data_IF_614729412475
#
_entry.id   IF_614729412475
#
_cell.length_a   1.000
_cell.length_b   1.000
_cell.length_c   1.000
_cell.angle_alpha   90.00
_cell.angle_beta   90.00
_cell.angle_gamma   90.00
#
_symmetry.space_group_name_H-M   'P 1'
#
loop_
_entity.id
_entity.type
_entity.pdbx_description
1 polymer ?
#
# COMPACT_ATOMS: atom_id res chain seq x y z
N UNK A 1 36.04 1.99 -8.68
CA UNK A 1 36.16 0.22 -8.46
C UNK A 1 35.34 -0.12 -7.72
N UNK A 2 34.43 0.06 -6.82
CA UNK A 2 33.44 -0.53 -6.28
C UNK A 2 32.18 -0.97 -7.02
N UNK A 3 32.22 -0.97 -7.83
CA UNK A 3 30.94 -0.74 -9.03
C UNK A 3 30.65 -2.55 -9.52
N UNK A 4 32.03 -3.56 -9.57
CA UNK A 4 31.77 -4.99 -9.73
C UNK A 4 32.13 -5.21 -8.44
N UNK A 5 32.21 -4.81 -7.34
CA UNK A 5 32.15 -5.65 -6.08
C UNK A 5 30.72 -5.73 -5.37
N UNK A 6 30.31 -6.55 -5.05
CA UNK A 6 28.82 -7.53 -5.12
C UNK A 6 28.80 -7.00 -2.95
N UNK A 7 30.13 -7.80 -2.43
CA UNK A 7 30.11 -7.30 -0.91
C UNK A 7 30.12 -5.69 -0.84
N UNK A 8 30.56 -5.04 -1.25
CA UNK A 8 30.73 -3.82 -1.20
C UNK A 8 29.44 -2.90 -1.56
N UNK A 9 28.97 -3.92 -2.94
CA UNK A 9 27.78 -2.66 -3.03
C UNK A 9 26.66 -2.88 -2.14
N UNK A 10 26.21 -4.52 -1.57
CA UNK A 10 25.65 -4.91 -0.72
C UNK A 10 25.14 -4.01 0.82
N UNK A 11 27.09 -3.72 0.89
CA UNK A 11 26.81 -2.92 2.55
C UNK A 11 26.79 -1.67 1.94
N UNK A 12 27.28 -1.35 0.98
CA UNK A 12 26.53 0.32 0.52
C UNK A 12 24.87 0.23 1.27
N UNK A 13 24.26 -0.27 0.34
CA UNK A 13 22.70 -0.89 0.42
C UNK A 13 22.21 -1.11 1.19
N UNK A 14 22.84 -2.03 2.84
CA UNK A 14 22.28 -2.05 4.29
C UNK A 14 22.93 -0.42 4.91
N UNK A 15 23.79 0.01 4.39
CA UNK A 15 24.07 1.05 5.36
C UNK A 15 23.20 2.22 4.95
N UNK A 16 22.80 2.20 4.01
CA UNK A 16 21.28 3.64 3.68
C UNK A 16 20.22 3.12 3.93
N UNK A 17 20.06 1.61 3.85
CA UNK A 17 18.72 1.25 4.39
C UNK A 17 18.64 1.56 5.90
N UNK A 18 19.75 1.40 6.66
CA UNK A 18 19.98 1.46 8.04
C UNK A 18 19.56 3.06 8.37
N UNK A 19 19.83 3.96 7.69
CA UNK A 19 20.42 5.46 7.58
C UNK A 19 18.74 5.66 7.64
N UNK A 20 18.04 4.83 6.44
CA UNK A 20 16.78 5.67 6.12
C UNK A 20 16.90 6.34 4.58
N UNK A 21 18.18 6.20 3.82
CA UNK A 21 18.73 7.33 2.69
C UNK A 21 18.33 6.26 1.44
N UNK A 22 17.10 5.78 1.52
CA UNK A 22 17.24 4.84 0.43
C UNK A 22 16.41 5.33 -0.83
N UNK A 23 15.77 6.84 -0.82
CA UNK A 23 16.24 7.48 -1.98
C UNK A 23 17.15 8.48 -2.49
N UNK A 24 18.13 7.87 -2.29
CA UNK A 24 19.60 8.42 -2.62
C UNK A 24 19.56 7.79 -3.36
N UNK A 25 20.51 8.45 -5.27
CA UNK A 25 21.17 8.23 -6.17
C UNK A 25 22.60 7.41 -5.63
N UNK A 26 22.84 7.31 -4.90
CA UNK A 26 24.32 6.53 -4.54
C UNK A 26 23.27 4.96 -3.90
N UNK A 27 22.16 4.87 -3.28
CA UNK A 27 21.71 3.65 -2.97
C UNK A 27 21.00 2.82 -3.95
N UNK A 28 20.24 3.76 -5.18
CA UNK A 28 20.26 3.57 -6.57
C UNK A 28 21.39 2.70 -7.25
N UNK A 29 22.23 3.66 -7.32
CA UNK A 29 23.25 3.46 -8.41
C UNK A 29 23.97 2.00 -7.71
N UNK A 30 24.49 1.52 -6.58
CA UNK A 30 24.53 0.64 -6.13
C UNK A 30 23.39 -0.77 -6.25
N UNK A 31 22.28 -0.33 -6.14
CA UNK A 31 20.93 -1.66 -5.99
C UNK A 31 20.83 -1.56 -7.63
N UNK A 32 21.19 -0.96 -8.56
CA UNK A 32 20.90 -1.25 -9.63
C UNK A 32 22.24 -2.22 -10.42
N UNK A 33 23.70 -2.39 -9.90
CA UNK A 33 24.83 -2.83 -10.56
C UNK A 33 24.58 -3.86 -9.25
N UNK A 34 24.33 -4.11 -8.31
CA UNK A 34 24.60 -5.26 -7.46
C UNK A 34 23.40 -6.06 -8.22
N UNK A 35 21.88 -5.70 -8.99
CA UNK A 35 20.86 -6.49 -9.31
C UNK A 35 21.55 -6.85 -10.72
N UNK A 36 22.13 -6.31 -11.34
CA UNK A 36 23.01 -6.88 -12.75
C UNK A 36 23.72 -7.54 -12.38
N UNK A 37 25.31 -7.94 -11.30
CA UNK A 37 25.54 -8.88 -10.93
C UNK A 37 25.03 -9.75 -10.75
N UNK A 38 24.51 -10.02 -9.57
CA UNK A 38 23.77 -11.07 -8.52
C UNK A 38 22.08 -10.52 -8.10
N UNK A 39 21.35 -10.90 -8.35
CA UNK A 39 19.80 -10.59 -8.66
C UNK A 39 19.66 -10.96 -6.88
N UNK A 40 19.20 -9.94 -6.00
CA UNK A 40 18.64 -9.97 -4.66
C UNK A 40 16.79 -9.82 -4.58
N UNK A 41 16.50 -9.85 -3.34
CA UNK A 41 15.20 -9.36 -3.19
C UNK A 41 15.41 -8.13 -2.78
N UNK A 42 16.66 -7.80 -1.96
CA UNK A 42 16.76 -6.21 -1.57
C UNK A 42 17.49 -5.13 -3.21
N UNK A 43 18.09 -5.58 -4.01
CA UNK A 43 18.60 -5.04 -5.25
C UNK A 43 17.50 -4.82 -6.09
N UNK A 44 16.07 -5.76 -6.36
CA UNK A 44 15.19 -5.56 -7.00
C UNK A 44 14.52 -4.38 -5.92
N UNK A 45 14.34 -4.51 -4.76
CA UNK A 45 13.36 -3.40 -4.17
C UNK A 45 13.92 -2.15 -3.86
N UNK A 46 15.58 -2.12 -4.23
CA UNK A 46 16.28 -0.68 -4.83
C UNK A 46 15.91 -0.31 -5.92
N UNK A 47 15.75 -1.27 -7.21
CA UNK A 47 15.31 -0.81 -8.44
C UNK A 47 14.19 -0.57 -8.81
N UNK A 48 12.92 -1.00 -7.90
CA UNK A 48 11.36 -0.33 -8.05
C UNK A 48 11.46 0.91 -7.33
N UNK A 49 12.29 1.38 -6.27
CA UNK A 49 12.61 2.72 -5.31
C UNK A 49 13.39 3.51 -6.73
N UNK A 50 14.05 3.62 -7.11
CA UNK A 50 14.57 4.05 -8.53
C UNK A 50 13.40 4.24 -9.80
N UNK A 51 12.93 3.28 -10.06
CA UNK A 51 12.03 3.30 -10.84
C UNK A 51 10.58 4.04 -10.32
N UNK A 52 10.35 4.04 -9.14
CA UNK A 52 9.29 5.16 -8.35
C UNK A 52 9.67 6.68 -8.66
N UNK A 53 11.38 6.83 -8.21
CA UNK A 53 11.24 8.01 -8.73
C UNK A 53 11.51 9.08 -9.50
N UNK A 54 11.51 7.85 -10.62
CA UNK A 54 11.36 7.86 -12.68
C UNK A 54 10.45 8.37 -13.04
N UNK A 55 9.41 7.74 -11.70
CA UNK A 55 7.69 7.89 -12.35
C UNK A 55 7.93 6.37 -12.99
N UNK A 56 8.42 5.68 -13.41
CA UNK A 56 8.45 4.43 -13.95
C UNK A 56 7.03 3.31 -13.08
N UNK A 57 6.15 3.60 -12.95
CA UNK A 57 5.40 2.70 -12.12
C UNK A 57 5.29 1.39 -12.38
N UNK A 58 4.93 1.20 -13.49
CA UNK A 58 5.21 -0.40 -14.41
C UNK A 58 6.33 -0.83 -13.87
N UNK A 59 7.80 -0.26 -14.41
CA UNK A 59 8.73 -0.90 -14.14
C UNK A 59 9.22 -1.28 -12.21
N UNK A 60 8.50 -0.60 -11.33
CA UNK A 60 8.55 -0.55 -10.18
C UNK A 60 7.67 -1.91 -10.04
N UNK A 61 6.47 -2.34 -10.13
CA UNK A 61 5.66 -3.46 -10.10
C UNK A 61 6.22 -4.82 -10.47
N UNK A 62 7.05 -4.82 -11.52
CA UNK A 62 7.90 -5.90 -11.90
C UNK A 62 9.18 -6.01 -10.63
N UNK A 63 10.08 -5.29 -10.74
CA UNK A 63 11.11 -5.11 -9.87
C UNK A 63 10.69 -5.38 -8.60
N UNK A 64 9.17 -4.94 -7.72
CA UNK A 64 8.88 -5.72 -6.69
C UNK A 64 8.15 -7.08 -7.02
N UNK A 65 7.46 -7.13 -7.93
CA UNK A 65 7.19 -9.16 -8.09
C UNK A 65 8.86 -9.83 -8.11
N UNK A 66 9.89 -9.29 -9.06
CA UNK A 66 11.10 -9.72 -8.53
C UNK A 66 11.60 -10.16 -7.47
N UNK A 67 11.68 -9.20 -6.68
CA UNK A 67 11.92 -9.15 -4.98
C UNK A 67 11.54 -10.03 -4.29
N UNK A 68 10.06 -10.30 -4.58
CA UNK A 68 9.24 -11.18 -4.01
C UNK A 68 9.17 -12.59 -4.29
N UNK A 69 9.59 -12.78 -5.50
CA UNK A 69 10.56 -14.23 -5.98
C UNK A 69 11.49 -14.43 -4.86
N UNK A 70 12.47 -13.94 -4.48
CA UNK A 70 13.74 -14.07 -3.88
C UNK A 70 13.74 -13.92 -2.57
N UNK A 71 12.73 -13.22 -1.83
CA UNK A 71 12.57 -12.95 -0.40
C UNK A 71 12.22 -13.96 0.43
N UNK A 72 13.05 -14.02 1.52
CA UNK A 72 12.86 -15.61 2.57
C UNK A 72 12.56 -15.17 3.66
N UNK A 73 12.36 -13.90 4.47
CA UNK A 73 11.86 -13.43 5.51
C UNK A 73 10.62 -12.98 5.71
N UNK A 74 9.71 -12.82 6.29
CA UNK A 74 8.30 -12.31 6.56
C UNK A 74 8.08 -10.78 6.66
N UNK A 75 9.08 -10.20 6.97
CA UNK A 75 9.35 -8.65 7.35
C UNK A 75 9.29 -8.04 6.22
N UNK A 76 10.33 -8.47 5.35
CA UNK A 76 10.50 -7.95 3.82
C UNK A 76 9.79 -8.12 3.26
N UNK A 77 8.99 -9.51 3.07
CA UNK A 77 7.93 -9.65 2.38
C UNK A 77 6.69 -8.57 2.20
N UNK A 78 6.25 -8.49 3.81
CA UNK A 78 5.26 -7.48 4.28
C UNK A 78 5.35 -6.01 3.27
N UNK A 79 6.47 -5.66 3.35
CA UNK A 79 7.32 -4.43 3.11
C UNK A 79 7.50 -4.13 1.99
N UNK A 80 7.97 -4.92 1.24
CA UNK A 80 8.11 -5.51 -0.45
C UNK A 80 5.85 -5.40 -1.27
N UNK A 81 5.35 -6.08 -0.21
CA UNK A 81 4.05 -6.09 -0.26
C UNK A 81 3.72 -4.74 -0.37
N UNK A 82 3.71 -4.41 0.61
CA UNK A 82 3.07 -2.66 1.01
C UNK A 82 3.52 -1.61 0.48
N UNK A 83 5.09 -1.73 -0.33
CA UNK A 83 5.51 -0.70 -1.42
C UNK A 83 5.13 -0.76 -2.93
N UNK A 84 4.55 -2.49 -2.90
CA UNK A 84 4.07 -2.15 -4.38
C UNK A 84 2.26 -1.99 -4.56
N UNK A 85 1.52 -2.22 -3.08
CA UNK A 85 0.18 -1.54 -3.32
C UNK A 85 0.57 -0.13 -3.28
N UNK A 86 1.47 0.48 -2.57
CA UNK A 86 0.89 2.56 -3.09
C UNK A 86 1.88 2.29 -4.43
N UNK A 87 2.51 1.42 -4.70
CA UNK A 87 2.55 1.77 -6.37
C UNK A 87 1.42 1.84 -7.24
N UNK A 88 0.56 0.52 -6.97
CA UNK A 88 -0.73 0.29 -7.53
C UNK A 88 -1.66 1.45 -7.45
N UNK A 89 -1.70 2.19 -6.25
CA UNK A 89 -2.34 3.36 -5.82
C UNK A 89 -2.21 4.50 -6.50
N UNK A 90 -0.88 5.11 -6.66
CA UNK A 90 -0.02 5.99 -7.73
C UNK A 90 -0.37 5.62 -8.84
N UNK A 91 -0.35 4.32 -9.54
CA UNK A 91 -1.33 4.68 -10.73
C UNK A 91 -2.69 4.38 -10.58
N UNK A 92 -3.32 4.83 -9.43
CA UNK A 92 -4.72 4.97 -9.80
C UNK A 92 -5.78 3.45 -9.84
N UNK A 93 -4.65 2.50 -9.68
CA UNK A 93 -5.09 1.38 -9.91
C UNK A 93 -5.79 0.20 -8.34
N UNK A 94 -6.78 1.10 -7.28
CA UNK A 94 -7.07 0.89 -6.56
C UNK A 94 -7.46 -0.39 -5.99
N UNK A 95 -8.26 -1.24 -7.32
CA UNK A 95 -8.60 -2.38 -6.97
C UNK A 95 -6.99 -3.08 -6.51
N UNK A 96 -6.26 -3.48 -7.87
CA UNK A 96 -5.04 -4.67 -7.32
C UNK A 96 -4.61 -3.96 -6.39
N UNK A 97 -4.25 -2.82 -5.32
CA UNK A 97 -3.77 -2.09 -4.55
C UNK A 97 -4.56 -2.75 -3.01
N UNK A 98 -5.91 -2.74 -3.11
CA UNK A 98 -6.47 -3.02 -2.25
C UNK A 98 -5.87 -4.44 -1.87
N UNK A 99 -5.99 -5.46 -3.44
CA UNK A 99 -5.71 -6.94 -3.01
C UNK A 99 -4.45 -7.44 -2.83
N UNK A 100 -3.22 -6.41 -3.14
CA UNK A 100 -2.10 -6.72 -2.88
C UNK A 100 -1.88 -5.73 -1.37
N UNK A 101 -2.40 -4.57 -0.66
CA UNK A 101 -2.37 -4.26 0.59
C UNK A 101 -2.90 -5.26 1.41
N UNK A 102 -3.96 -6.29 0.78
CA UNK A 102 -4.44 -7.73 1.84
C UNK A 102 -3.38 -8.56 2.06
N UNK A 103 -2.72 -8.81 0.92
CA UNK A 103 -1.50 -9.86 0.97
C UNK A 103 -0.86 -9.53 1.69
N UNK A 104 -0.29 -8.29 2.27
CA UNK A 104 0.64 -7.77 2.76
C UNK A 104 -0.06 -7.89 4.79
N UNK A 105 -1.34 -7.75 5.03
CA UNK A 105 -1.93 -7.87 5.79
C UNK A 105 -1.80 -9.44 6.30
N UNK A 106 -2.04 -10.37 5.11
CA UNK A 106 -2.28 -12.38 5.04
C UNK A 106 -0.69 -12.35 6.21
N UNK A 107 0.62 -12.25 5.51
CA UNK A 107 1.91 -11.79 6.51
C UNK A 107 2.04 -11.30 7.82
N UNK A 108 1.58 -9.72 7.58
CA UNK A 108 1.13 -9.25 9.20
C UNK A 108 0.25 -8.70 9.20
N UNK A 109 -0.66 -8.71 9.47
CA UNK A 109 -1.95 -8.47 10.19
C UNK A 109 -1.87 -7.27 11.67
N UNK A 110 -0.77 -6.78 12.06
CA UNK A 110 -0.75 -5.74 12.51
C UNK A 110 -0.37 -4.54 11.96
N UNK A 111 0.17 -4.35 10.24
CA UNK A 111 0.56 -3.18 10.00
C UNK A 111 -0.60 -2.35 9.68
N UNK A 112 -0.76 -1.35 10.52
CA UNK A 112 -1.83 -0.36 10.05
C UNK A 112 -1.42 0.35 9.23
N UNK A 113 -0.08 0.89 8.59
CA UNK A 113 -0.39 0.93 6.93
C UNK A 113 -1.11 0.47 5.97
N UNK A 114 -1.31 -1.01 5.84
CA UNK A 114 -1.80 -1.50 5.31
C UNK A 114 -3.52 -1.09 5.20
N UNK A 115 -4.03 -1.44 6.53
CA UNK A 115 -5.01 -0.90 6.23
C UNK A 115 -5.37 1.04 6.24
N UNK A 116 -4.70 1.66 6.33
CA UNK A 116 -5.09 3.06 6.12
C UNK A 116 -4.81 3.16 4.36
N UNK A 117 -3.87 2.41 3.98
CA UNK A 117 -4.09 2.16 2.33
C UNK A 117 -5.39 1.08 1.74
N UNK A 118 -5.42 0.29 2.45
CA UNK A 118 -6.77 -0.50 2.25
C UNK A 118 -8.59 0.89 2.11
N UNK A 119 -8.21 1.44 3.01
CA UNK A 119 -9.11 2.59 3.42
C UNK A 119 -9.13 3.48 2.28
N UNK A 120 -8.25 4.00 1.68
CA UNK A 120 -8.15 4.79 0.17
C UNK A 120 -8.06 4.09 -0.98
N UNK A 121 -7.94 2.52 -0.84
CA UNK A 121 -8.23 2.23 -2.08
C UNK A 121 -9.97 1.90 -1.84
N UNK A 122 -10.48 1.83 -0.76
CA UNK A 122 -11.89 1.57 -0.72
C UNK A 122 -12.82 2.93 -1.05
N UNK A 123 -12.09 3.97 -0.26
CA UNK A 123 -12.84 5.34 -0.30
C UNK A 123 -13.07 5.57 -2.46
N UNK A 124 -11.84 5.44 -2.80
CA UNK A 124 -11.61 5.39 -4.28
C UNK A 124 -12.61 4.77 -5.28
N UNK A 125 -12.99 3.59 -4.76
CA UNK A 125 -13.33 2.38 -5.80
C UNK A 125 -14.72 3.59 -6.53
N UNK A 126 -15.45 2.97 -7.03
CA UNK A 126 -17.21 3.36 -8.52
C UNK A 126 -17.43 1.64 -8.39
N UNK A 127 -18.22 1.72 -7.28
CA UNK A 127 -18.72 0.29 -7.17
C UNK A 127 -20.36 0.74 -7.75
N UNK A 128 -20.72 1.53 -7.06
CA UNK A 128 -22.25 1.56 -7.69
C UNK A 128 -22.64 3.13 -8.48
N UNK A 129 -23.98 2.58 -9.59
CA UNK A 129 -24.20 3.89 -10.11
C UNK A 129 -24.87 5.18 -9.31
N UNK A 130 -26.25 4.43 -8.43
CA UNK A 130 -26.79 4.68 -7.41
C UNK A 130 -26.36 5.75 -6.55
N UNK A 131 -26.61 7.10 -6.47
CA UNK A 131 -25.62 7.79 -5.80
C UNK A 131 -25.04 7.81 -4.36
N UNK A 132 -26.40 7.33 -3.47
CA UNK A 132 -26.50 6.94 -1.81
C UNK A 132 -25.92 5.99 -2.11
N UNK A 133 -25.91 4.75 -2.60
CA UNK A 133 -24.97 3.76 -2.41
C UNK A 133 -23.56 3.63 -2.65
N UNK A 134 -23.10 4.57 -3.37
CA UNK A 134 -21.86 5.13 -4.09
C UNK A 134 -21.31 5.93 -3.04
N UNK A 135 -21.54 5.86 -2.06
CA UNK A 135 -21.30 6.93 -0.94
C UNK A 135 -20.80 5.77 0.29
N UNK A 136 -21.45 4.74 0.04
CA UNK A 136 -21.68 3.55 1.21
C UNK A 136 -19.81 3.08 0.97
N UNK A 137 -19.43 3.42 0.35
CA UNK A 137 -17.64 2.52 0.09
C UNK A 137 -17.32 3.66 1.32
N UNK A 138 -17.50 4.79 1.90
CA UNK A 138 -16.55 5.27 2.93
C UNK A 138 -17.08 5.19 4.34
N UNK A 139 -17.87 4.14 4.46
CA UNK A 139 -18.69 3.44 5.75
C UNK A 139 -17.27 2.55 5.92
N UNK A 140 -16.87 1.67 4.78
CA UNK A 140 -15.50 0.80 4.97
C UNK A 140 -14.08 1.66 5.13
N UNK A 141 -14.24 2.10 4.45
CA UNK A 141 -13.17 2.59 4.19
C UNK A 141 -12.81 3.39 5.79
N UNK A 142 -13.34 4.00 6.26
CA UNK A 142 -13.31 4.62 7.53
C UNK A 142 -13.26 3.05 8.82
N UNK A 143 -13.92 2.27 8.61
CA UNK A 143 -13.63 0.96 9.52
C UNK A 143 -12.23 0.68 9.30
N UNK A 144 -11.89 0.63 8.05
CA UNK A 144 -10.12 0.49 8.07
C UNK A 144 -9.75 1.21 8.39
N UNK A 145 -9.41 2.11 8.59
CA UNK A 145 -8.63 3.33 9.06
C UNK A 145 -9.14 3.43 10.92
N UNK A 146 -10.00 2.88 11.29
CA UNK A 146 -10.12 2.52 12.27
C UNK A 146 -9.57 1.52 12.85
N UNK A 147 -9.37 0.63 12.26
CA UNK A 147 -8.58 -0.80 12.26
C UNK A 147 -7.46 -0.38 12.24
N UNK A 148 -6.57 0.62 11.36
CA UNK A 148 -5.39 0.81 11.42
C UNK A 148 -4.88 1.54 12.58
N UNK A 149 -5.66 2.51 13.36
CA UNK A 149 -5.33 3.31 14.54
C UNK A 149 -5.45 2.18 15.76
N UNK A 150 -6.24 1.13 15.69
CA UNK A 150 -6.24 -0.27 16.33
C UNK A 150 -5.09 -1.13 16.93
N UNK A 151 -4.62 -1.25 15.76
CA UNK A 151 -3.34 -2.59 15.95
C UNK A 151 -1.93 -1.89 15.62
N UNK A 152 -2.15 -0.46 15.59
CA UNK A 152 -0.72 0.57 15.15
C UNK A 152 -1.51 1.91 15.46
N UNK A 153 -0.42 2.19 16.97
CA UNK A 153 -0.87 3.44 17.61
C UNK A 153 -0.75 4.30 16.88
N UNK A 154 0.87 4.45 15.94
CA UNK A 154 1.63 4.89 15.41
C UNK A 154 0.75 5.31 13.95
N UNK A 155 -0.22 4.88 13.74
CA UNK A 155 -1.08 5.37 12.38
C UNK A 155 -2.50 6.13 13.23
N UNK A 156 -2.68 6.64 14.05
CA UNK A 156 -4.05 7.59 14.55
C UNK A 156 -3.86 8.42 14.64
N UNK A 157 -3.06 9.51 14.15
CA UNK A 157 -2.69 11.11 13.39
C UNK A 157 -3.23 10.77 12.00
N UNK A 158 -2.45 9.82 11.18
CA UNK A 158 -3.22 9.62 9.84
C UNK A 158 -4.24 8.90 10.17
N UNK A 159 -4.57 8.03 10.37
CA UNK A 159 -6.35 7.63 10.60
C UNK A 159 -7.52 8.68 10.96
N UNK A 160 -7.09 9.34 11.70
CA UNK A 160 -8.48 10.07 12.70
C UNK A 160 -8.55 11.58 11.35
N UNK A 161 -7.40 11.89 10.96
CA UNK A 161 -7.52 12.95 10.05
C UNK A 161 -8.27 12.52 8.47
N UNK A 162 -8.31 11.12 7.81
CA UNK A 162 -8.77 10.42 7.00
C UNK A 162 -10.28 10.28 7.33
N UNK A 163 -10.36 9.77 8.07
CA UNK A 163 -11.80 9.43 9.12
C UNK A 163 -12.64 11.15 8.89
N UNK A 164 -11.33 12.02 9.57
CA UNK A 164 -12.58 12.95 9.54
C UNK A 164 -12.71 13.41 8.27
N UNK A 165 -11.72 13.34 7.25
CA UNK A 165 -12.60 13.64 5.75
C UNK A 165 -13.39 13.10 4.91
N UNK A 166 -13.59 11.29 5.17
CA UNK A 166 -13.90 10.91 4.70
C UNK A 166 -15.53 10.24 5.35
N UNK A 167 -15.73 10.63 6.45
CA UNK A 167 -17.04 10.62 7.00
C UNK A 167 -17.57 11.81 7.01
N UNK A 168 -17.46 12.75 6.14
CA UNK A 168 -18.75 14.07 5.63
C UNK A 168 -19.30 13.14 4.70
N UNK A 169 -18.76 12.60 3.71
CA UNK A 169 -19.00 11.99 2.42
C UNK A 169 -20.64 10.95 2.65
N UNK A 170 -20.70 10.28 4.08
CA UNK A 170 -21.49 8.99 4.36
C UNK A 170 -22.96 9.54 4.03
N UNK A 171 -23.73 8.56 3.72
CA UNK A 171 -25.24 8.69 2.99
C UNK A 171 -26.05 9.12 4.69
N UNK A 172 -26.65 10.27 4.63
CA UNK A 172 -27.15 10.75 5.62
C UNK A 172 -28.23 9.77 6.01
N UNK A 173 -28.78 10.39 7.41
CA UNK A 173 -30.04 9.31 8.15
C UNK A 173 -30.82 9.66 6.86
N UNK A 174 -31.86 10.48 6.84
CA UNK A 174 -32.52 10.56 5.79
C UNK A 174 -32.31 9.83 4.68
N UNK A 175 -30.83 9.82 3.89
CA UNK A 175 -30.56 8.89 2.58
C UNK A 175 -30.60 7.11 2.67
N UNK A 176 -30.26 6.83 4.22
CA UNK A 176 -30.58 5.69 4.43
C UNK A 176 -32.06 5.55 4.49
N UNK A 177 -32.96 6.00 5.62
CA UNK A 177 -33.92 5.70 5.72
C UNK A 177 -34.94 5.57 4.63
N UNK A 178 -35.09 6.40 3.60
CA UNK A 178 -35.66 6.23 2.68
C UNK A 178 -34.83 5.78 1.34
N UNK A 179 -33.73 5.05 1.72
CA UNK A 179 -33.12 3.87 0.43
C UNK A 179 -33.80 2.60 1.10
N UNK A 180 -34.53 1.71 -0.18
CA UNK A 180 -34.89 0.54 -0.29
C UNK A 180 -33.69 -0.36 0.10
N UNK A 181 -32.38 -0.36 -0.03
CA UNK A 181 -31.67 -1.31 -0.13
C UNK A 181 -30.78 -0.95 1.77
N UNK A 182 -30.87 0.13 2.20
CA UNK A 182 -30.35 -0.07 3.05
C UNK A 182 -31.29 0.30 4.57
N UNK A 183 -30.98 -0.28 5.54
CA UNK A 183 -31.58 -0.01 6.99
C UNK A 183 -30.71 0.74 7.99
N UNK A 184 -31.08 1.76 9.06
CA UNK A 184 -30.34 1.95 10.17
C UNK A 184 -30.15 0.92 10.69
N UNK A 185 -29.39 0.90 11.59
CA UNK A 185 -28.43 -0.25 12.19
C UNK A 185 -28.31 -1.92 11.93
N UNK A 186 -28.56 -1.79 10.71
CA UNK A 186 -28.67 -3.10 9.64
C UNK A 186 -26.95 -3.77 9.70
N UNK A 187 -26.62 -4.74 9.50
CA UNK A 187 -24.75 -4.96 8.93
C UNK A 187 -25.16 -4.62 7.49
N UNK A 188 -24.63 -3.91 6.12
CA UNK A 188 -24.74 -3.47 5.38
C UNK A 188 -23.36 -3.81 4.71
N UNK A 189 -23.15 -4.83 3.78
CA UNK A 189 -22.09 -5.48 2.90
C UNK A 189 -21.70 -4.41 1.31
N UNK A 190 -20.87 -3.47 1.19
CA UNK A 190 -20.49 -3.49 -0.10
C UNK A 190 -19.85 -3.97 -1.24
N UNK A 191 -20.63 -4.06 -2.44
CA UNK A 191 -20.39 -4.67 -3.34
C UNK A 191 -18.92 -4.89 -3.73
N UNK A 192 -18.98 -5.35 -5.18
CA UNK A 192 -17.26 -5.93 -5.70
C UNK A 192 -16.57 -6.19 -5.15
N UNK A 193 -15.50 -5.06 -5.08
CA UNK A 193 -13.96 -5.91 -4.79
C UNK A 193 -13.56 -5.36 -2.89
N UNK A 194 -14.52 -4.53 -2.49
CA UNK A 194 -14.15 -3.52 -1.50
C UNK A 194 -14.84 -4.42 -0.22
#
# INVERSE_FOLDING_TARGET
ESVNDIEKLGSIMKLYRRLGCTESDVYFAAAENAHKLQPTSESAAGCAQMCIKKEDYAGAVEYYKQALTMVDNEEDKADYLYRMANVYVAMKNYQQGAAVAQQALDVNAEDGRCYLLLGICYASAKIYDDPILARSVFWVACDMFRKAKAVDSSCSSDANKLIATYSQYFPSKEDVFFHRDLNEGAPYRVGGWV
#
